data_IF_301916284162
#
_entry.id   IF_301916284162
#
_cell.length_a   1.000
_cell.length_b   1.000
_cell.length_c   1.000
_cell.angle_alpha   90.00
_cell.angle_beta   90.00
_cell.angle_gamma   90.00
#
_symmetry.space_group_name_H-M   'P 1'
#
loop_
_entity.id
_entity.type
_entity.pdbx_description
1 polymer ?
#
# COMPACT_ATOMS: atom_id res chain seq x y z
N UNK A 1 -7.48 47.61 -27.84
CA UNK A 1 -6.84 46.66 -28.42
C UNK A 1 -5.99 45.75 -27.33
N UNK A 2 -5.56 47.11 -26.15
CA UNK A 2 -5.16 46.40 -24.87
C UNK A 2 -5.67 45.04 -23.37
N UNK A 3 -7.04 46.29 -23.75
CA UNK A 3 -8.12 45.78 -22.73
C UNK A 3 -8.83 43.54 -23.41
N UNK A 4 -9.06 43.64 -24.68
CA UNK A 4 -9.40 42.21 -25.31
C UNK A 4 -7.89 41.49 -25.28
N UNK A 5 -6.64 41.97 -25.09
CA UNK A 5 -5.68 40.73 -25.01
C UNK A 5 -5.62 40.57 -23.41
N UNK A 6 -5.61 41.52 -22.25
CA UNK A 6 -5.77 41.68 -21.25
C UNK A 6 -6.75 40.31 -20.78
N UNK A 7 -8.15 40.36 -21.34
CA UNK A 7 -9.35 39.74 -21.22
C UNK A 7 -8.78 37.78 -21.68
N UNK A 8 -8.11 38.15 -22.93
CA UNK A 8 -7.45 36.94 -23.29
C UNK A 8 -6.44 36.16 -22.62
N UNK A 9 -5.68 36.34 -22.37
CA UNK A 9 -4.61 36.68 -21.12
C UNK A 9 -4.88 35.92 -20.17
N UNK A 10 -6.16 36.25 -19.13
CA UNK A 10 -6.96 35.64 -18.33
C UNK A 10 -7.86 34.77 -18.26
N UNK A 11 -8.26 34.87 -19.37
CA UNK A 11 -8.98 33.41 -20.25
C UNK A 11 -7.89 31.92 -19.97
N UNK A 12 -6.46 32.21 -20.32
CA UNK A 12 -5.62 31.51 -20.75
C UNK A 12 -4.96 30.88 -19.31
N UNK A 13 -4.82 31.90 -18.19
CA UNK A 13 -4.21 31.55 -17.09
C UNK A 13 -5.19 30.59 -16.47
N UNK A 14 -6.48 30.75 -16.48
CA UNK A 14 -7.83 30.24 -16.04
C UNK A 14 -7.51 28.47 -16.63
N UNK A 15 -8.13 28.73 -18.08
CA UNK A 15 -7.91 26.81 -18.21
C UNK A 15 -6.61 26.37 -17.72
N UNK A 16 -5.56 27.21 -17.96
CA UNK A 16 -3.97 26.66 -17.20
C UNK A 16 -4.18 25.72 -15.70
N UNK A 17 -4.77 26.88 -14.98
CA UNK A 17 -5.33 26.65 -13.02
C UNK A 17 -6.23 25.36 -13.79
N UNK A 18 -7.13 24.92 -14.13
CA UNK A 18 -7.83 23.77 -14.09
C UNK A 18 -7.35 22.70 -14.94
N UNK A 19 -6.33 22.71 -15.74
CA UNK A 19 -5.52 21.63 -16.25
C UNK A 19 -4.68 20.93 -15.04
N UNK A 20 -4.19 22.07 -14.33
CA UNK A 20 -3.53 21.58 -13.25
C UNK A 20 -4.35 20.99 -12.32
N UNK A 21 -5.58 21.40 -12.13
CA UNK A 21 -6.31 20.38 -10.87
C UNK A 21 -6.46 18.71 -10.54
N UNK A 22 -6.43 18.06 -11.96
CA UNK A 22 -6.55 16.77 -12.31
C UNK A 22 -5.37 16.03 -12.12
N UNK A 23 -3.99 17.02 -11.74
CA UNK A 23 -2.83 15.99 -11.93
C UNK A 23 -2.76 15.28 -10.41
N UNK A 24 -3.89 15.65 -9.74
CA UNK A 24 -3.64 15.61 -8.13
C UNK A 24 -4.57 13.72 -7.81
N UNK A 25 -5.05 13.66 -8.85
CA UNK A 25 -5.60 12.18 -8.81
C UNK A 25 -4.30 11.09 -9.56
N UNK A 26 -3.41 11.43 -9.25
CA UNK A 26 -2.32 10.22 -9.86
C UNK A 26 -1.72 9.75 -8.43
N UNK A 27 -2.80 9.02 -7.74
CA UNK A 27 -2.56 7.75 -7.15
C UNK A 27 -1.97 6.58 -7.95
N UNK A 28 -0.69 6.88 -8.38
CA UNK A 28 0.63 6.35 -8.48
C UNK A 28 1.00 6.07 -6.91
N UNK A 29 -0.28 5.04 -6.49
CA UNK A 29 0.82 4.52 -5.28
C UNK A 29 2.06 4.15 -5.70
N UNK A 30 3.02 3.99 -5.15
CA UNK A 30 4.45 3.73 -5.57
C UNK A 30 3.98 2.38 -4.94
N UNK A 31 4.09 1.56 -6.33
CA UNK A 31 3.69 0.03 -5.99
C UNK A 31 5.46 -0.84 -5.39
N UNK A 32 5.98 -0.17 -4.18
CA UNK A 32 6.54 -0.38 -3.33
C UNK A 32 5.90 -0.13 -2.20
N UNK A 33 4.64 -0.79 -1.99
CA UNK A 33 3.46 -0.61 -0.53
C UNK A 33 4.53 -1.09 0.36
N UNK A 34 5.04 -0.01 1.03
CA UNK A 34 5.81 -0.28 2.30
C UNK A 34 5.07 -1.64 3.50
N UNK A 35 5.03 -2.81 2.67
CA UNK A 35 4.85 -3.74 3.58
C UNK A 35 5.35 -4.01 4.78
N UNK A 36 4.87 -3.65 5.80
CA UNK A 36 5.37 -3.91 7.25
C UNK A 36 5.40 -5.34 7.17
N UNK A 37 6.66 -6.06 7.20
CA UNK A 37 7.53 -7.44 7.29
C UNK A 37 7.48 -7.70 8.63
N UNK A 38 6.41 -8.44 8.61
CA UNK A 38 6.16 -9.32 10.21
C UNK A 38 6.80 -10.94 10.55
N UNK A 39 7.81 -11.20 10.71
CA UNK A 39 8.46 -12.08 11.56
C UNK A 39 7.46 -13.02 12.14
N UNK A 40 7.34 -14.31 11.90
CA UNK A 40 6.64 -14.92 13.04
C UNK A 40 7.35 -16.20 13.20
N UNK A 41 7.47 -17.06 14.24
CA UNK A 41 7.72 -17.74 14.61
C UNK A 41 6.86 -19.10 15.29
N UNK A 42 6.18 -20.10 14.86
CA UNK A 42 5.23 -20.85 15.36
C UNK A 42 5.79 -22.03 16.22
N UNK A 43 5.50 -22.39 17.19
CA UNK A 43 6.10 -23.69 17.78
C UNK A 43 5.68 -24.84 17.22
N UNK A 44 4.77 -25.26 16.52
CA UNK A 44 4.42 -26.61 15.96
C UNK A 44 3.58 -26.28 14.83
N UNK A 45 3.69 -27.18 13.68
CA UNK A 45 2.46 -26.98 12.32
C UNK A 45 1.09 -27.24 13.37
N UNK A 46 0.12 -26.88 13.32
CA UNK A 46 -0.91 -27.23 13.90
C UNK A 46 -2.20 -27.02 13.62
N UNK A 47 -3.55 -27.61 13.35
CA UNK A 47 -4.50 -27.05 12.88
C UNK A 47 -5.18 -26.05 13.90
N UNK A 48 -4.72 -25.75 14.85
CA UNK A 48 -5.20 -24.69 15.94
C UNK A 48 -5.17 -23.00 15.45
N UNK A 49 -3.77 -23.28 14.24
CA UNK A 49 -3.48 -22.04 13.49
C UNK A 49 -4.53 -21.65 12.27
N UNK A 50 -4.81 -22.82 11.64
CA UNK A 50 -5.60 -23.00 10.41
C UNK A 50 -6.39 -21.55 9.80
N UNK A 51 -6.76 -21.02 10.17
CA UNK A 51 -7.28 -19.64 10.01
C UNK A 51 -6.15 -19.09 9.66
N UNK A 52 -5.38 -18.69 10.11
CA UNK A 52 -3.88 -18.06 10.07
C UNK A 52 -3.33 -18.25 8.18
N UNK A 53 -3.51 -19.63 8.53
CA UNK A 53 -2.53 -19.77 7.24
C UNK A 53 -3.64 -19.94 6.37
N UNK A 54 -5.03 -19.95 6.35
CA UNK A 54 -5.92 -19.36 4.99
C UNK A 54 -5.96 -17.75 4.81
N UNK A 55 -5.92 -16.96 6.11
CA UNK A 55 -5.59 -15.65 5.98
C UNK A 55 -4.49 -15.57 5.16
N UNK A 56 -3.47 -16.02 5.18
CA UNK A 56 -1.86 -15.83 4.77
C UNK A 56 -1.66 -15.99 3.23
N UNK A 57 -2.66 -17.65 2.97
CA UNK A 57 -3.06 -18.12 1.74
C UNK A 57 -3.97 -17.04 0.85
N UNK A 58 -5.08 -16.50 1.12
CA UNK A 58 -5.78 -15.63 0.51
C UNK A 58 -5.15 -14.10 0.38
N UNK A 59 -3.99 -13.70 0.95
CA UNK A 59 -3.39 -12.42 0.77
C UNK A 59 -3.97 -11.50 1.48
N UNK A 60 -4.97 -11.73 2.48
CA UNK A 60 -5.63 -11.39 3.62
C UNK A 60 -4.75 -9.84 4.22
N UNK A 61 -3.70 -10.54 4.60
CA UNK A 61 -2.58 -9.92 5.47
C UNK A 61 -1.89 -8.62 4.59
N UNK A 62 -1.42 -9.42 3.06
CA UNK A 62 -0.74 -8.23 2.41
C UNK A 62 -1.83 -6.86 1.91
N UNK A 63 -3.28 -7.64 1.42
CA UNK A 63 -4.07 -5.98 1.48
C UNK A 63 -4.29 -5.44 2.17
N UNK A 64 -3.92 -5.85 3.82
CA UNK A 64 -3.69 -4.74 5.20
C UNK A 64 -2.22 -4.39 4.62
N UNK A 65 -1.56 -4.32 4.02
CA UNK A 65 0.30 -3.71 3.80
C UNK A 65 0.99 -4.60 4.94
N UNK A 66 0.79 -6.23 5.54
CA UNK A 66 1.19 -6.80 6.36
C UNK A 66 2.12 -7.94 5.32
N UNK A 67 3.25 -8.42 5.56
CA UNK A 67 3.69 -9.25 4.86
C UNK A 67 4.16 -10.10 5.76
N UNK A 68 3.59 -11.20 6.15
CA UNK A 68 4.09 -12.24 7.11
C UNK A 68 5.07 -13.18 6.76
N UNK A 69 6.38 -13.00 7.44
CA UNK A 69 7.52 -14.17 6.79
C UNK A 69 6.87 -15.32 8.49
N UNK A 70 6.65 -16.54 7.89
CA UNK A 70 6.51 -17.32 8.71
C UNK A 70 7.57 -18.79 8.74
N UNK A 71 7.71 -18.88 10.14
CA UNK A 71 8.82 -19.76 10.06
C UNK A 71 8.57 -21.20 11.49
N UNK A 72 8.98 -22.41 11.52
CA UNK A 72 8.36 -23.00 12.13
C UNK A 72 9.35 -23.83 13.11
N UNK A 73 9.79 -23.43 14.44
CA UNK A 73 10.74 -23.48 15.37
C UNK A 73 10.92 -25.08 15.93
N UNK A 74 10.08 -25.52 15.73
CA UNK A 74 10.07 -27.12 16.38
C UNK A 74 9.92 -27.37 17.69
N UNK A 75 9.88 -26.71 18.31
CA UNK A 75 9.36 -26.58 19.68
C UNK A 75 9.80 -24.81 20.54
N UNK A 76 9.29 -25.04 22.15
CA UNK A 76 9.06 -23.22 22.34
C UNK A 76 10.98 -22.94 22.71
N UNK A 77 11.61 -23.88 22.74
CA UNK A 77 12.73 -23.58 23.21
C UNK A 77 13.53 -22.85 21.96
N UNK A 78 12.86 -23.05 20.83
CA UNK A 78 13.34 -22.50 19.50
C UNK A 78 12.59 -21.70 18.75
N UNK A 79 11.45 -21.20 19.29
CA UNK A 79 10.81 -20.01 18.56
C UNK A 79 10.94 -18.81 19.29
N UNK A 80 11.99 -18.59 20.09
CA UNK A 80 12.76 -16.97 20.14
C UNK A 80 13.77 -16.66 19.82
N UNK A 81 14.20 -17.60 18.42
CA UNK A 81 15.30 -17.79 18.27
C UNK A 81 15.98 -16.75 17.14
#
# INVERSE_FOLDING_TARGET
MKTKKLTLLSLVTILIFLLTLFTGCNNKKEETENLTKVKLNEVVRSVFYAPMYVAINEGIFKEEGIEIDLSTGQGADKTLS
#
